data_IF_966794043089
#
_entry.id   IF_966794043089
#
_cell.length_a   1.000
_cell.length_b   1.000
_cell.length_c   1.000
_cell.angle_alpha   90.00
_cell.angle_beta   90.00
_cell.angle_gamma   90.00
#
_symmetry.space_group_name_H-M   'P 1'
#
loop_
_entity.id
_entity.type
_entity.pdbx_description
1 polymer ?
#
# COMPACT_ATOMS: atom_id res chain seq x y z
N UNK A 1 9.93 1.42 -31.40
CA UNK A 1 10.19 1.05 -29.67
C UNK A 1 9.70 2.66 -29.42
N UNK A 2 8.35 3.43 -29.71
CA UNK A 2 7.80 4.79 -29.08
C UNK A 2 6.47 4.80 -28.53
N UNK A 3 7.01 4.99 -27.53
CA UNK A 3 5.72 5.07 -26.31
C UNK A 3 6.15 4.76 -24.96
N UNK A 4 7.05 3.82 -24.84
CA UNK A 4 7.39 3.37 -23.39
C UNK A 4 7.48 4.34 -21.96
N UNK A 5 7.56 5.68 -22.35
CA UNK A 5 7.83 6.39 -21.29
C UNK A 5 5.95 7.27 -20.93
N UNK A 6 5.78 6.99 -22.07
CA UNK A 6 4.41 7.89 -22.35
C UNK A 6 3.28 6.84 -21.41
N UNK A 7 3.15 5.57 -22.21
CA UNK A 7 2.89 4.36 -21.05
C UNK A 7 3.28 4.47 -19.77
N UNK A 8 4.78 4.28 -19.53
CA UNK A 8 4.69 4.44 -18.04
C UNK A 8 4.22 5.49 -17.02
N UNK A 9 4.04 6.31 -17.69
CA UNK A 9 3.60 7.54 -16.54
C UNK A 9 2.23 7.71 -17.01
N UNK A 10 1.35 7.06 -17.95
CA UNK A 10 0.06 7.15 -17.72
C UNK A 10 -0.26 5.84 -17.10
N UNK A 11 0.35 5.11 -16.60
CA UNK A 11 -0.20 3.71 -15.64
C UNK A 11 0.71 3.99 -14.57
N UNK A 12 1.30 5.17 -14.27
CA UNK A 12 1.88 5.22 -13.07
C UNK A 12 1.13 6.63 -12.27
N UNK A 13 0.20 7.68 -13.24
CA UNK A 13 -0.91 8.82 -12.93
C UNK A 13 -1.95 7.74 -12.45
N UNK A 14 -2.83 6.51 -13.62
CA UNK A 14 -3.59 6.29 -12.97
C UNK A 14 -3.71 5.28 -11.64
N UNK A 15 -2.10 4.76 -11.66
CA UNK A 15 -1.81 3.76 -10.23
C UNK A 15 -2.32 4.91 -8.99
N UNK A 16 -1.49 5.69 -9.33
CA UNK A 16 -1.40 7.16 -8.10
C UNK A 16 -2.62 7.77 -7.82
N UNK A 17 -4.11 7.62 -8.51
CA UNK A 17 -5.13 8.26 -8.54
C UNK A 17 -5.92 6.92 -7.62
N UNK A 18 -5.54 5.70 -8.37
CA UNK A 18 -6.17 4.69 -7.64
C UNK A 18 -5.55 4.63 -5.95
N UNK A 19 -4.53 5.11 -5.73
CA UNK A 19 -4.00 4.65 -4.00
C UNK A 19 -4.66 6.03 -4.05
N UNK A 20 -5.00 6.93 -4.18
CA UNK A 20 -5.33 8.08 -3.53
C UNK A 20 -6.46 8.33 -3.33
N UNK A 21 -7.18 7.52 -4.07
CA UNK A 21 -8.60 7.15 -3.90
C UNK A 21 -9.41 6.05 -2.65
N UNK A 22 -8.23 5.00 -3.26
CA UNK A 22 -8.53 3.78 -2.20
C UNK A 22 -8.05 3.38 -1.41
N UNK A 23 -6.93 4.22 -0.66
CA UNK A 23 -6.41 4.49 0.72
C UNK A 23 -6.96 4.70 1.54
N UNK A 24 -7.75 6.22 1.28
CA UNK A 24 -8.63 6.69 2.33
C UNK A 24 -10.17 6.11 2.66
N UNK A 25 -10.29 5.23 1.49
CA UNK A 25 -11.61 4.67 1.61
C UNK A 25 -11.39 3.50 2.39
N UNK A 26 -10.20 2.74 2.37
CA UNK A 26 -10.02 0.96 2.59
C UNK A 26 -9.89 1.70 4.70
N UNK A 27 -8.57 2.74 4.63
CA UNK A 27 -8.96 3.56 6.26
C UNK A 27 -9.50 4.18 6.46
N UNK A 28 -11.33 4.52 5.95
CA UNK A 28 -12.16 5.34 6.39
C UNK A 28 -13.10 3.70 6.94
N UNK A 29 -12.92 2.97 6.32
CA UNK A 29 -14.06 1.48 6.64
C UNK A 29 -13.38 0.95 7.52
N UNK A 30 -11.90 0.83 7.83
CA UNK A 30 -10.87 -0.16 8.78
C UNK A 30 -11.00 0.87 10.06
N UNK A 31 -11.46 2.47 10.36
CA UNK A 31 -11.31 3.00 10.99
C UNK A 31 -11.66 2.34 12.33
N UNK A 32 -13.28 1.73 12.60
CA UNK A 32 -13.70 1.43 13.70
C UNK A 32 -12.45 -0.01 14.24
N UNK A 33 -12.29 -0.73 13.09
CA UNK A 33 -11.01 -1.67 13.91
C UNK A 33 -9.93 -1.21 14.49
N UNK A 34 -9.29 -0.56 14.03
CA UNK A 34 -8.07 0.30 14.03
C UNK A 34 -8.27 0.78 15.75
N UNK A 35 -9.56 1.18 15.79
CA UNK A 35 -9.97 2.15 16.76
C UNK A 35 -9.58 0.99 18.08
N UNK A 36 -10.71 0.18 17.62
CA UNK A 36 -10.64 -1.45 18.74
C UNK A 36 -9.56 -1.82 18.71
N UNK A 37 -8.67 -2.13 17.75
CA UNK A 37 -7.11 -2.76 17.88
C UNK A 37 -6.44 -1.87 18.61
N UNK A 38 -6.05 -0.56 18.66
CA UNK A 38 -5.50 0.67 19.20
C UNK A 38 -4.33 0.59 18.26
N UNK A 39 -4.90 0.50 17.03
CA UNK A 39 -3.91 1.21 15.76
C UNK A 39 -2.91 -0.41 15.32
N UNK A 40 -3.45 -1.96 16.18
CA UNK A 40 -2.74 -2.99 15.44
C UNK A 40 -2.98 -2.94 14.10
N UNK A 41 -4.54 -3.16 14.12
CA UNK A 41 -5.12 -2.98 12.72
C UNK A 41 -4.17 -2.35 11.46
N UNK A 42 -3.48 -1.17 11.69
CA UNK A 42 -2.61 -0.13 10.96
C UNK A 42 -1.60 -1.49 10.17
N UNK A 43 -1.40 -2.74 10.90
CA UNK A 43 -0.20 -3.78 10.12
C UNK A 43 -0.79 -4.27 8.65
N UNK A 44 -2.12 -4.60 9.23
CA UNK A 44 -3.19 -4.93 8.18
C UNK A 44 -3.47 -3.85 6.67
N UNK A 45 -3.46 -2.84 7.16
CA UNK A 45 -3.77 -1.70 6.46
C UNK A 45 -2.57 -1.54 5.52
N UNK A 46 -1.08 -1.84 6.05
CA UNK A 46 0.20 -1.31 5.39
C UNK A 46 0.59 -2.70 4.62
N UNK A 47 0.00 -3.87 5.18
CA UNK A 47 0.42 -4.89 4.44
C UNK A 47 -0.82 -4.81 3.18
N UNK A 48 -2.18 -4.53 3.08
CA UNK A 48 -2.83 -4.48 2.26
C UNK A 48 -2.30 -3.51 1.16
N UNK A 49 -1.94 -2.37 1.27
CA UNK A 49 -1.22 -1.31 0.88
C UNK A 49 -0.02 -1.75 -0.13
N UNK A 50 1.03 -2.04 0.66
CA UNK A 50 2.23 -2.64 -0.16
C UNK A 50 1.98 -3.60 -1.12
N UNK A 51 0.91 -4.92 -0.81
CA UNK A 51 0.73 -5.68 -1.71
C UNK A 51 -0.17 -5.09 -2.87
N UNK A 52 -0.96 -4.17 -2.94
CA UNK A 52 -1.38 -3.66 -3.81
C UNK A 52 -0.49 -2.81 -4.74
N UNK A 53 0.42 -2.17 -3.94
CA UNK A 53 1.47 -1.52 -4.56
C UNK A 53 2.40 -2.59 -5.61
N UNK A 54 2.67 -3.59 -5.02
CA UNK A 54 3.70 -5.01 -5.80
C UNK A 54 2.71 -5.55 -6.56
N UNK A 55 1.35 -5.48 -6.92
CA UNK A 55 0.65 -5.44 -7.92
C UNK A 55 0.61 -4.63 -9.50
N UNK A 56 0.73 -3.50 -8.99
CA UNK A 56 0.47 -2.31 -9.45
C UNK A 56 1.66 -1.52 -10.26
N UNK A 57 2.59 -1.81 -9.53
CA UNK A 57 4.00 -1.82 -9.81
C UNK A 57 4.85 -2.81 -10.01
N UNK A 58 5.14 -2.34 -11.66
CA UNK A 58 6.01 -3.78 -11.95
C UNK A 58 7.25 -3.27 -11.61
N UNK A 59 7.54 -2.64 -10.94
CA UNK A 59 9.19 -2.69 -10.84
C UNK A 59 9.50 -2.33 -8.99
N UNK A 60 8.17 -2.82 -8.28
CA UNK A 60 8.40 -3.27 -7.09
C UNK A 60 7.61 -4.78 -6.80
N UNK A 61 8.45 -5.44 -6.55
CA UNK A 61 8.26 -7.02 -6.38
C UNK A 61 8.88 -7.36 -4.93
N UNK A 62 8.11 -8.12 -4.53
CA UNK A 62 8.04 -8.68 -2.93
C UNK A 62 8.23 -9.95 -2.77
N UNK A 63 9.57 -10.75 -2.40
CA UNK A 63 9.59 -12.32 -2.81
C UNK A 63 8.38 -13.22 -2.15
N UNK A 64 8.01 -12.47 -0.77
CA UNK A 64 7.19 -12.99 0.00
C UNK A 64 6.52 -12.45 1.39
N UNK A 65 5.17 -13.16 1.34
CA UNK A 65 4.32 -12.59 1.91
C UNK A 65 4.83 -11.97 3.63
N UNK A 66 6.22 -12.48 3.84
CA UNK A 66 6.64 -12.38 5.21
C UNK A 66 7.33 -11.20 4.89
N UNK A 67 8.15 -10.59 3.66
CA UNK A 67 8.48 -9.05 4.00
C UNK A 67 7.65 -8.38 3.60
N UNK A 68 6.41 -8.49 3.54
CA UNK A 68 5.22 -7.46 3.42
C UNK A 68 4.83 -7.39 5.13
N UNK A 69 4.75 -8.62 5.41
CA UNK A 69 4.69 -8.13 6.87
C UNK A 69 5.53 -7.91 7.56
N UNK A 70 7.07 -7.89 7.65
CA UNK A 70 8.07 -7.09 8.35
C UNK A 70 8.11 -5.94 8.25
N UNK A 71 7.74 -4.76 6.45
CA UNK A 71 8.18 -3.98 6.23
C UNK A 71 7.03 -3.11 7.06
N UNK A 72 5.36 -3.90 6.99
CA UNK A 72 4.73 -3.19 7.49
C UNK A 72 4.73 -2.97 9.23
N UNK A 73 5.36 -4.25 10.05
CA UNK A 73 5.75 -4.07 11.07
C UNK A 73 6.79 -2.87 11.45
N UNK A 74 7.80 -2.61 10.81
CA UNK A 74 8.60 -1.70 10.68
C UNK A 74 8.41 -0.65 10.53
N UNK A 75 7.00 -0.02 9.52
CA UNK A 75 6.43 1.07 9.33
C UNK A 75 5.19 1.03 10.39
N UNK A 76 4.52 0.28 11.27
CA UNK A 76 3.59 0.57 12.14
C UNK A 76 4.47 0.85 13.48
N UNK A 77 5.73 0.08 13.92
CA UNK A 77 6.43 1.13 15.19
C UNK A 77 6.97 2.46 14.58
N UNK A 78 7.45 2.57 13.32
CA UNK A 78 7.74 3.53 13.16
C UNK A 78 6.95 5.18 13.46
N UNK A 79 6.04 4.59 12.80
CA UNK A 79 4.69 5.63 13.03
C UNK A 79 3.90 6.26 14.36
N UNK A 80 4.68 5.01 15.18
CA UNK A 80 4.42 4.97 16.87
C UNK A 80 5.04 6.28 17.59
N UNK A 81 6.46 6.66 17.20
CA UNK A 81 6.83 7.55 17.40
C UNK A 81 7.26 8.76 16.72
#
# INVERSE_FOLDING_TARGET
>A
MEGGAKTLLISAVLLALLYTLIRPLIRLLSAPLVWITFGLFNIAINIALLWTADILLAEISFDSIKTLFYISFIIAVANIF
#
